data_IF_358100874500
#
_entry.id   IF_358100874500
#
_cell.length_a   1.000
_cell.length_b   1.000
_cell.length_c   1.000
_cell.angle_alpha   90.00
_cell.angle_beta   90.00
_cell.angle_gamma   90.00
#
_symmetry.space_group_name_H-M   'P 1'
#
loop_
_entity.id
_entity.type
_entity.pdbx_description
1 polymer ?
#
# COMPACT_ATOMS: atom_id res chain seq x y z
N UNK A 1 2.00 18.49 23.49
CA UNK A 1 1.04 17.24 23.09
C UNK A 1 1.64 17.03 21.68
N UNK A 2 2.56 16.13 21.52
CA UNK A 2 2.97 15.62 20.38
C UNK A 2 2.17 14.30 19.67
N UNK A 3 1.51 15.11 18.26
CA UNK A 3 0.17 14.59 17.54
C UNK A 3 1.00 13.41 16.95
N UNK A 4 0.84 12.07 17.31
CA UNK A 4 1.67 10.75 16.38
C UNK A 4 0.53 10.56 15.81
N UNK A 5 0.85 11.24 14.46
CA UNK A 5 0.36 10.68 13.06
C UNK A 5 0.72 9.26 12.65
N UNK A 6 -0.81 8.62 12.62
CA UNK A 6 -0.48 7.18 12.08
C UNK A 6 -0.69 6.98 10.73
N UNK A 7 -0.12 6.63 9.87
CA UNK A 7 -0.13 6.52 8.69
C UNK A 7 0.06 4.90 7.96
N UNK A 8 -0.88 4.70 7.20
CA UNK A 8 -0.82 3.57 6.46
C UNK A 8 -0.58 3.31 5.22
N UNK A 9 0.53 2.63 5.13
CA UNK A 9 1.30 2.64 4.05
C UNK A 9 0.86 1.43 2.62
N UNK A 10 -0.08 1.47 2.04
CA UNK A 10 -0.13 0.41 0.82
C UNK A 10 0.39 0.43 -0.09
N UNK A 11 0.73 -1.17 -0.44
CA UNK A 11 1.59 -1.19 -1.23
C UNK A 11 1.08 -3.27 -1.78
N UNK A 12 1.54 -3.90 -2.95
CA UNK A 12 1.20 -4.98 -3.92
C UNK A 12 1.81 -5.55 -4.59
N UNK A 13 3.01 -4.66 -5.30
CA UNK A 13 3.85 -5.01 -6.36
C UNK A 13 5.35 -4.73 -5.60
N UNK A 14 6.31 -5.92 -6.22
CA UNK A 14 7.48 -5.45 -6.42
C UNK A 14 7.72 -4.17 -6.34
N UNK A 15 7.50 -3.59 -7.32
CA UNK A 15 8.29 -2.30 -7.96
C UNK A 15 7.46 -1.23 -6.69
N UNK A 16 6.78 -1.37 -6.21
CA UNK A 16 5.77 -0.89 -5.32
C UNK A 16 6.59 -0.55 -3.81
N UNK A 17 7.16 -2.27 -3.33
CA UNK A 17 8.05 -2.35 -2.22
C UNK A 17 9.19 -1.39 -2.44
N UNK A 18 9.92 -1.79 -3.68
CA UNK A 18 11.18 -1.18 -3.79
C UNK A 18 10.89 0.60 -3.50
N UNK A 19 10.05 0.95 -4.56
CA UNK A 19 9.69 2.49 -4.87
C UNK A 19 9.16 3.64 -3.18
N UNK A 20 8.39 2.72 -2.33
CA UNK A 20 8.15 2.76 -1.18
C UNK A 20 9.69 2.64 0.23
N UNK A 21 10.07 1.63 -0.38
CA UNK A 21 11.58 1.60 0.80
C UNK A 21 11.98 2.67 1.38
N UNK A 22 12.70 3.59 0.52
CA UNK A 22 13.03 4.91 1.16
C UNK A 22 11.52 5.51 2.00
N UNK A 23 10.68 6.21 1.72
CA UNK A 23 9.53 6.16 2.77
C UNK A 23 9.69 5.55 4.17
N UNK A 24 9.62 4.24 4.15
CA UNK A 24 9.44 3.17 4.99
C UNK A 24 10.33 3.65 5.55
N UNK A 25 12.16 3.85 5.37
CA UNK A 25 12.91 4.00 6.04
C UNK A 25 12.64 5.50 6.80
N UNK A 26 12.27 6.29 6.16
CA UNK A 26 12.08 8.21 6.68
C UNK A 26 11.17 8.05 8.09
N UNK A 27 10.27 7.08 7.56
CA UNK A 27 9.04 6.63 8.58
C UNK A 27 9.32 6.24 9.78
N UNK A 28 10.38 5.12 9.68
CA UNK A 28 11.36 4.95 11.05
C UNK A 28 11.82 5.71 11.78
N UNK A 29 12.99 6.52 10.62
CA UNK A 29 13.99 7.21 11.51
C UNK A 29 13.57 8.55 12.23
N UNK A 30 12.48 8.91 11.85
CA UNK A 30 11.50 10.26 12.44
C UNK A 30 10.49 9.63 13.66
N UNK A 31 10.72 7.77 13.40
CA UNK A 31 9.41 7.49 14.74
C UNK A 31 8.03 7.67 14.86
N UNK A 32 7.58 7.73 12.94
CA UNK A 32 6.38 7.91 13.05
C UNK A 32 5.64 6.90 13.07
N UNK A 33 3.92 7.41 13.69
CA UNK A 33 3.82 5.55 14.04
C UNK A 33 3.04 5.35 12.25
N UNK A 34 2.83 4.15 11.53
CA UNK A 34 2.85 3.73 10.52
C UNK A 34 2.62 2.20 10.82
N UNK A 35 1.75 1.58 10.06
CA UNK A 35 1.91 0.56 9.59
C UNK A 35 1.98 0.02 7.59
N UNK A 36 1.74 -0.85 7.58
CA UNK A 36 2.20 -1.92 6.16
C UNK A 36 1.16 -2.61 5.84
N UNK A 37 0.17 -2.21 4.56
CA UNK A 37 -0.91 -3.36 4.23
C UNK A 37 -0.74 -3.53 2.86
N UNK A 38 -0.16 -5.16 2.80
CA UNK A 38 0.09 -5.45 1.79
C UNK A 38 -1.22 -6.16 0.82
N UNK A 39 -1.54 -5.79 -0.27
CA UNK A 39 -2.62 -6.07 -1.31
C UNK A 39 -2.75 -7.93 -1.48
N UNK A 40 -1.34 -8.50 -1.53
CA UNK A 40 -0.73 -9.81 -1.83
C UNK A 40 -1.59 -9.85 -3.07
N UNK A 41 -1.36 -9.49 -4.48
CA UNK A 41 -1.74 -9.34 -5.64
C UNK A 41 -1.08 -10.54 -6.41
N UNK A 42 0.58 -10.99 -6.00
CA UNK A 42 1.18 -11.89 -6.31
C UNK A 42 1.39 -12.98 -5.98
N UNK A 43 1.38 -14.05 -6.53
CA UNK A 43 1.22 -15.52 -5.71
C UNK A 43 2.01 -16.37 -5.34
N UNK A 44 3.49 -15.51 -5.39
CA UNK A 44 4.52 -16.42 -4.63
C UNK A 44 4.66 -15.29 -2.74
N UNK A 45 4.22 -15.70 -1.85
CA UNK A 45 4.54 -15.18 -0.50
C UNK A 45 5.93 -15.11 -0.14
N UNK A 46 6.66 -15.94 -0.56
CA UNK A 46 8.23 -16.58 -0.69
C UNK A 46 8.56 -15.13 -1.26
N UNK A 47 8.44 -14.81 -2.19
CA UNK A 47 8.98 -13.87 -3.00
C UNK A 47 9.03 -12.31 -2.52
N UNK A 48 7.47 -11.76 -2.23
CA UNK A 48 7.93 -10.94 -1.64
C UNK A 48 8.78 -10.64 -0.20
N UNK A 49 8.59 -11.33 0.72
CA UNK A 49 9.08 -11.48 2.10
C UNK A 49 10.89 -11.25 1.75
N UNK A 50 11.17 -12.22 0.82
CA UNK A 50 12.56 -11.95 0.39
C UNK A 50 12.90 -10.10 -0.02
N UNK A 51 11.98 -9.44 -0.37
CA UNK A 51 12.21 -8.28 -0.87
C UNK A 51 11.72 -7.35 0.81
N UNK A 52 11.43 -7.45 1.52
CA UNK A 52 11.26 -6.70 2.85
C UNK A 52 12.86 -7.57 3.98
N UNK A 53 13.29 -8.49 3.51
CA UNK A 53 14.38 -8.30 4.34
C UNK A 53 15.67 -8.34 3.34
N UNK A 54 15.68 -8.34 2.01
CA UNK A 54 17.00 -7.29 1.40
C UNK A 54 16.54 -6.63 1.96
N UNK A 55 15.80 -6.00 1.72
CA UNK A 55 15.79 -3.57 1.82
C UNK A 55 15.70 -3.86 3.38
N UNK A 56 15.59 -4.74 4.10
CA UNK A 56 15.68 -4.44 5.76
C UNK A 56 14.19 -3.37 6.33
N UNK A 57 13.52 -4.04 5.90
CA UNK A 57 12.33 -3.22 6.14
C UNK A 57 11.26 -4.29 6.88
N UNK A 58 10.23 -3.21 7.96
CA UNK A 58 9.13 -4.27 8.20
C UNK A 58 8.58 -4.66 8.25
N UNK A 59 8.41 -5.77 8.56
CA UNK A 59 6.85 -6.80 7.89
C UNK A 59 5.89 -6.33 7.81
N UNK A 60 4.88 -6.35 6.91
CA UNK A 60 3.64 -6.18 6.45
C UNK A 60 2.48 -6.66 8.06
N UNK A 61 1.83 -5.30 8.80
CA UNK A 61 0.88 -5.56 9.48
C UNK A 61 -0.22 -6.73 8.94
N UNK A 62 -0.62 -6.05 7.70
CA UNK A 62 -1.60 -6.46 7.38
C UNK A 62 -1.42 -7.15 5.48
N UNK A 63 -2.15 -8.49 5.60
CA UNK A 63 -1.87 -8.94 3.60
C UNK A 63 -3.59 -9.10 3.09
N UNK A 64 -3.64 -8.56 2.46
CA UNK A 64 -5.30 -9.17 2.08
C UNK A 64 -5.31 -10.36 1.46
N UNK A 65 -4.00 -10.73 0.50
CA UNK A 65 -4.14 -12.33 -0.11
C UNK A 65 -5.08 -12.28 -1.05
N UNK A 66 -5.16 -11.13 -1.92
CA UNK A 66 -6.13 -11.11 -2.96
C UNK A 66 -6.13 -12.16 -4.15
N UNK A 67 -4.72 -12.40 -4.48
CA UNK A 67 -4.39 -13.46 -5.14
C UNK A 67 -4.75 -13.22 -6.41
N UNK A 68 -4.64 -13.86 -7.46
CA UNK A 68 -4.78 -14.01 -8.89
C UNK A 68 -6.80 -13.91 -8.95
N UNK A 69 -6.95 -13.68 -10.28
CA UNK A 69 -7.67 -13.31 -10.65
C UNK A 69 -8.30 -12.36 -11.81
N UNK A 70 -9.58 -11.81 -12.86
CA UNK A 70 -9.75 -10.88 -13.53
C UNK A 70 -9.39 -9.77 -12.67
N UNK A 71 -9.11 -8.82 -13.81
CA UNK A 71 -8.69 -7.30 -12.95
C UNK A 71 -9.20 -6.81 -12.49
N UNK A 72 -10.93 -6.76 -12.29
CA UNK A 72 -12.00 -6.74 -11.82
C UNK A 72 -12.07 -6.74 -10.35
N UNK A 73 -12.22 -8.67 -10.86
CA UNK A 73 -12.25 -9.56 -8.86
C UNK A 73 -11.48 -8.97 -8.24
N UNK A 74 -10.16 -8.95 -8.86
CA UNK A 74 -9.01 -8.13 -8.04
C UNK A 74 -9.07 -6.87 -7.42
N UNK A 75 -9.10 -6.38 -8.22
CA UNK A 75 -10.21 -4.73 -7.75
C UNK A 75 -11.00 -4.56 -6.77
N UNK A 76 -11.79 -5.30 -6.62
CA UNK A 76 -12.86 -5.06 -5.79
C UNK A 76 -12.48 -6.31 -4.70
N UNK A 77 -11.61 -7.02 -4.56
CA UNK A 77 -11.30 -7.46 -3.53
C UNK A 77 -10.34 -6.72 -2.88
N UNK A 78 -9.27 -6.23 -3.32
CA UNK A 78 -8.73 -4.69 -2.82
C UNK A 78 -9.41 -3.81 -2.06
N UNK A 79 -10.66 -2.88 -2.86
CA UNK A 79 -11.43 -2.15 -2.56
C UNK A 79 -11.80 -2.62 -0.81
N UNK A 80 -12.22 -3.90 -0.64
CA UNK A 80 -12.84 -4.23 0.30
C UNK A 80 -12.26 -4.34 1.63
N UNK A 81 -11.12 -5.29 1.07
CA UNK A 81 -10.21 -5.38 2.00
C UNK A 81 -9.27 -4.21 2.88
N UNK A 82 -9.29 -2.94 1.75
CA UNK A 82 -8.05 -1.96 2.50
C UNK A 82 -8.93 -1.26 3.15
N UNK A 83 -10.50 -1.59 2.91
CA UNK A 83 -11.52 -0.49 3.52
C UNK A 83 -12.04 -0.81 4.92
N UNK A 84 -11.91 -1.97 5.06
CA UNK A 84 -12.25 -2.84 6.74
C UNK A 84 -10.76 -2.78 7.30
N UNK A 85 -9.80 -2.90 7.05
CA UNK A 85 -8.48 -2.48 7.55
C UNK A 85 -8.54 -0.92 7.93
N UNK A 86 -8.87 -0.01 7.36
CA UNK A 86 -8.74 1.51 7.35
C UNK A 86 -9.75 1.71 8.23
N UNK A 87 -11.03 1.19 8.24
CA UNK A 87 -12.14 1.32 9.55
C UNK A 87 -11.92 1.16 10.88
N UNK A 88 -11.18 -0.08 10.72
CA UNK A 88 -10.63 -0.43 12.24
C UNK A 88 -9.57 0.20 12.79
N UNK A 89 -8.67 0.25 11.81
CA UNK A 89 -7.18 1.08 12.14
C UNK A 89 -6.98 2.84 12.29
N UNK A 90 -7.93 3.41 11.83
CA UNK A 90 -8.08 4.38 11.73
C UNK A 90 -7.13 5.27 11.34
N UNK A 91 -6.52 5.24 10.24
CA UNK A 91 -5.16 6.27 9.94
C UNK A 91 -5.68 7.71 10.12
N UNK A 92 -4.75 8.64 10.48
CA UNK A 92 -5.20 10.43 9.97
C UNK A 92 -4.16 9.89 8.44
N UNK A 93 -3.79 9.23 7.89
CA UNK A 93 -3.18 9.45 6.22
C UNK A 93 -3.02 8.07 5.52
N UNK A 94 -3.03 8.08 4.63
CA UNK A 94 -3.07 6.52 3.64
C UNK A 94 -1.91 7.33 2.68
N UNK A 95 -0.96 6.42 2.66
CA UNK A 95 0.28 6.72 1.35
C UNK A 95 -0.24 5.34 0.95
N UNK A 96 -0.04 5.57 -0.91
CA UNK A 96 -0.53 4.81 -1.51
C UNK A 96 0.78 5.08 -2.86
N UNK A 97 0.92 4.28 -3.78
CA UNK A 97 1.95 4.56 -4.72
C UNK A 97 1.00 4.67 -5.76
N UNK A 98 1.11 5.87 -6.78
CA UNK A 98 0.65 6.70 -7.76
C UNK A 98 1.22 5.97 -9.44
N UNK A 99 1.06 5.48 -10.00
CA UNK A 99 1.66 5.15 -11.27
C UNK A 99 1.04 6.51 -12.47
N UNK A 100 2.12 7.63 -13.59
CA UNK A 100 1.51 8.08 -14.19
C UNK A 100 1.74 7.23 -15.69
N UNK A 101 1.08 7.37 -16.29
CA UNK A 101 0.84 6.69 -17.54
C UNK A 101 0.77 7.67 -18.72
N UNK A 102 1.52 7.67 -19.36
CA UNK A 102 1.94 8.55 -21.15
C UNK A 102 1.54 7.78 -22.02
N UNK A 103 0.19 8.01 -22.25
CA UNK A 103 -0.33 7.58 -23.52
C UNK A 103 -0.83 8.22 -24.78
N UNK A 104 -0.73 8.81 -25.80
CA UNK A 104 -1.73 9.97 -26.52
C UNK A 104 -2.93 9.72 -27.04
N UNK A 105 -3.71 8.21 -26.86
CA UNK A 105 -4.71 8.09 -26.79
C UNK A 105 -5.56 7.86 -26.28
N UNK A 106 -5.32 7.26 -24.65
CA UNK A 106 -6.16 6.93 -23.58
C UNK A 106 -6.65 8.58 -22.62
N UNK A 107 -7.63 9.06 -22.98
CA UNK A 107 -8.16 10.07 -22.69
C UNK A 107 -9.52 9.43 -21.11
N UNK A 108 -9.54 8.03 -21.51
CA UNK A 108 -10.47 7.10 -20.11
C UNK A 108 -9.77 6.08 -19.78
N UNK A 109 -9.31 6.05 -18.88
CA UNK A 109 -8.98 5.25 -17.60
C UNK A 109 -8.68 6.43 -16.26
N UNK A 110 -8.89 7.03 -15.76
CA UNK A 110 -8.33 7.62 -14.75
C UNK A 110 -8.94 7.13 -13.38
N UNK A 111 -8.04 6.93 -12.10
CA UNK A 111 -8.52 6.98 -11.42
C UNK A 111 -8.59 5.01 -10.66
N UNK A 112 -8.13 4.73 -9.09
CA UNK A 112 -8.17 5.31 -8.13
C UNK A 112 -6.70 4.66 -7.44
N UNK A 113 -6.17 5.61 -6.31
CA UNK A 113 -6.48 5.44 -5.17
C UNK A 113 -5.89 6.85 -4.52
N UNK A 114 -6.41 7.83 -4.30
CA UNK A 114 -6.31 8.75 -3.34
C UNK A 114 -6.68 8.84 -2.69
N UNK A 115 -6.09 8.55 -1.04
CA UNK A 115 -6.51 8.63 0.25
C UNK A 115 -5.77 10.29 0.66
N UNK A 116 -6.94 11.03 0.89
CA UNK A 116 -7.11 12.28 0.96
C UNK A 116 -7.30 12.39 2.73
N UNK A 117 -6.86 11.69 4.13
CA UNK A 117 -8.11 11.69 4.96
C UNK A 117 -8.21 13.12 5.77
N UNK A 118 -9.18 13.91 5.94
CA UNK A 118 -9.92 14.94 5.82
C UNK A 118 -11.14 15.22 6.15
N UNK A 119 -11.82 14.77 6.82
CA UNK A 119 -12.66 15.72 7.71
C UNK A 119 -12.91 14.72 9.09
#
# INVERSE_FOLDING_TARGET
MRWKVNIAIILGTRPEIIKMSPVIRECERRSFNFFILHTGQHYSYNMDRVFFEQLRLPEAKYNLEVGSGAHGEQTGRMIAGIEKVLMDEKPEAVLVQGDMYFNKSDQVTKNEIFLSCGV
#
